data_IF_118045846943
#
_entry.id   IF_118045846943
#
_cell.length_a   1.000
_cell.length_b   1.000
_cell.length_c   1.000
_cell.angle_alpha   90.00
_cell.angle_beta   90.00
_cell.angle_gamma   90.00
#
_symmetry.space_group_name_H-M   'P 1'
#
loop_
_entity.id
_entity.type
_entity.pdbx_description
1 polymer ?
#
# COMPACT_ATOMS: atom_id res chain seq x y z
N UNK A 1 0.80 5.08 5.25
CA UNK A 1 2.22 4.35 4.78
C UNK A 1 2.28 3.14 5.04
N UNK A 2 2.77 1.58 4.35
CA UNK A 2 3.15 0.74 4.58
C UNK A 2 4.40 0.25 5.64
N UNK A 3 4.03 0.07 7.07
CA UNK A 3 5.33 -0.52 7.45
C UNK A 3 5.84 -1.32 7.07
N UNK A 4 7.56 -1.98 7.32
CA UNK A 4 8.44 -2.80 7.31
C UNK A 4 8.45 -2.96 8.53
N UNK A 5 9.24 -3.87 8.49
CA UNK A 5 9.73 -5.40 9.65
C UNK A 5 10.50 -5.82 9.23
N UNK A 6 12.22 -5.67 9.74
CA UNK A 6 13.26 -6.93 9.44
C UNK A 6 13.02 -7.85 9.85
N UNK A 7 13.44 -8.96 8.81
CA UNK A 7 13.56 -10.47 8.53
C UNK A 7 14.21 -10.56 9.63
N UNK A 8 14.12 -11.61 10.78
CA UNK A 8 15.61 -11.53 11.55
C UNK A 8 16.59 -12.90 11.86
N UNK A 9 16.54 -13.31 9.87
CA UNK A 9 17.55 -13.68 8.94
C UNK A 9 18.17 -12.76 7.69
N UNK A 10 19.17 -13.01 7.65
CA UNK A 10 19.87 -12.11 6.26
C UNK A 10 19.66 -13.02 5.09
N UNK A 11 19.95 -12.36 3.67
CA UNK A 11 19.71 -13.03 2.46
C UNK A 11 21.06 -14.10 2.81
N UNK A 12 20.78 -14.75 1.75
CA UNK A 12 21.79 -16.11 1.48
C UNK A 12 23.96 -15.46 1.47
N UNK A 13 23.76 -14.00 1.59
CA UNK A 13 24.81 -13.57 1.71
C UNK A 13 25.23 -12.46 2.94
N UNK A 14 24.02 -12.58 3.67
CA UNK A 14 24.79 -11.94 4.52
C UNK A 14 23.93 -10.09 4.98
N UNK A 15 22.97 -9.80 3.47
CA UNK A 15 22.33 -8.29 4.20
C UNK A 15 21.34 -8.55 4.63
N UNK A 16 20.77 -7.52 5.68
CA UNK A 16 19.27 -7.92 6.16
C UNK A 16 18.17 -7.50 4.98
N UNK A 17 17.32 -8.04 5.11
CA UNK A 17 15.64 -8.12 4.28
C UNK A 17 14.86 -7.26 5.08
N UNK A 18 14.19 -6.55 4.31
CA UNK A 18 13.13 -5.73 4.86
C UNK A 18 11.62 -6.81 4.24
N UNK A 19 10.74 -6.73 4.78
CA UNK A 19 9.58 -7.31 4.64
C UNK A 19 8.46 -5.92 4.63
N UNK A 20 7.67 -5.55 3.67
CA UNK A 20 6.51 -5.07 3.76
C UNK A 20 5.32 -5.80 4.62
N UNK A 21 5.00 -5.00 5.36
CA UNK A 21 3.93 -5.44 6.43
C UNK A 21 2.41 -5.08 5.43
N UNK A 22 1.74 -6.17 4.83
CA UNK A 22 0.80 -6.05 4.37
C UNK A 22 -0.45 -6.18 4.87
N UNK A 23 -0.77 -6.37 6.30
CA UNK A 23 -1.70 -6.36 7.02
C UNK A 23 -1.86 -5.36 7.90
N UNK A 24 -2.94 -4.47 7.90
CA UNK A 24 -3.01 -3.49 8.77
C UNK A 24 -3.54 -2.15 7.95
N UNK A 25 -3.45 -0.75 8.22
CA UNK A 25 -4.09 0.18 7.44
C UNK A 25 -2.88 1.57 7.31
N UNK A 26 -3.08 2.71 6.22
CA UNK A 26 -1.82 3.36 5.90
C UNK A 26 -2.86 4.29 4.81
N UNK A 27 -1.94 5.42 4.88
CA UNK A 27 -2.42 6.41 3.54
C UNK A 27 -2.35 5.50 2.18
N UNK A 28 -2.38 6.09 0.75
CA UNK A 28 -2.37 5.15 0.01
C UNK A 28 -2.80 6.26 -1.31
N UNK A 29 -1.91 6.43 -2.34
CA UNK A 29 -2.06 7.15 -3.67
C UNK A 29 -2.92 6.38 -4.73
N UNK A 30 -4.31 6.95 -5.11
CA UNK A 30 -5.12 5.78 -6.09
C UNK A 30 -4.89 6.65 -7.13
N UNK A 31 -4.17 6.52 -8.71
CA UNK A 31 -4.39 6.69 -9.91
C UNK A 31 -5.05 6.33 -11.03
N UNK A 32 -6.31 6.92 -11.07
CA UNK A 32 -7.45 6.32 -11.82
C UNK A 32 -8.24 7.18 -12.61
N UNK A 33 -8.38 6.73 -13.87
CA UNK A 33 -8.86 8.06 -15.16
C UNK A 33 -8.58 8.75 -15.08
N UNK A 34 -6.72 9.29 -15.42
CA UNK A 34 -6.14 10.21 -15.29
C UNK A 34 -6.07 11.21 -13.88
N UNK A 35 -6.66 10.34 -12.62
CA UNK A 35 -6.92 11.32 -11.68
C UNK A 35 -6.10 10.84 -10.45
N UNK A 36 -5.94 11.30 -9.53
CA UNK A 36 -5.16 11.12 -8.19
C UNK A 36 -6.40 11.56 -6.99
N UNK A 37 -6.37 10.40 -6.12
CA UNK A 37 -7.24 10.70 -5.21
C UNK A 37 -5.82 9.91 -3.71
N UNK A 38 -6.14 10.84 -2.78
CA UNK A 38 -5.88 10.57 -1.74
C UNK A 38 -6.79 9.95 -1.20
N UNK A 39 -5.91 8.24 -0.32
CA UNK A 39 -6.93 8.16 0.03
C UNK A 39 -6.30 7.16 1.10
N UNK A 40 -7.14 6.30 2.48
CA UNK A 40 -6.41 5.20 2.96
C UNK A 40 -6.67 3.30 2.43
N UNK A 41 -5.87 3.05 2.86
CA UNK A 41 -5.76 1.64 2.57
C UNK A 41 -5.91 0.79 3.89
N UNK A 42 -6.66 -0.45 3.65
CA UNK A 42 -7.00 -1.43 4.89
C UNK A 42 -7.34 -2.46 4.32
N UNK A 43 -6.71 -3.81 5.54
CA UNK A 43 -6.05 -5.02 4.87
C UNK A 43 -5.83 -5.58 6.51
N UNK A 44 -7.49 -5.93 7.33
CA UNK A 44 -7.69 -6.64 8.73
C UNK A 44 -6.86 -7.61 8.81
N UNK A 45 -6.86 -8.94 7.92
CA UNK A 45 -6.00 -10.31 7.90
C UNK A 45 -5.54 -10.35 6.90
N UNK A 46 -4.72 -11.10 6.69
CA UNK A 46 -3.90 -11.80 5.33
C UNK A 46 -5.33 -12.46 4.82
N UNK A 47 -6.20 -13.06 5.21
CA UNK A 47 -7.00 -13.31 4.23
C UNK A 47 -8.53 -12.38 3.31
N UNK A 48 -7.76 -11.46 3.78
CA UNK A 48 -8.50 -10.30 3.75
C UNK A 48 -8.08 -9.67 2.02
N UNK A 49 -9.40 -9.07 1.31
CA UNK A 49 -9.00 -7.66 0.42
C UNK A 49 -8.69 -6.24 0.99
N UNK A 50 -7.38 -6.10 0.22
CA UNK A 50 -7.48 -4.97 0.50
C UNK A 50 -8.41 -3.84 0.08
N UNK A 51 -8.78 -3.20 0.69
CA UNK A 51 -9.71 -1.90 0.29
C UNK A 51 -8.89 -0.25 0.62
N UNK A 52 -9.50 0.84 -0.59
CA UNK A 52 -9.65 1.78 -0.45
C UNK A 52 -10.10 2.70 -0.02
N UNK A 53 -10.65 3.52 0.55
CA UNK A 53 -11.45 4.46 0.85
C UNK A 53 -10.98 5.98 0.68
N UNK A 54 -11.78 6.94 0.17
CA UNK A 54 -11.74 8.35 0.14
C UNK A 54 -11.79 9.11 1.09
N UNK A 55 -10.84 10.66 0.84
CA UNK A 55 -11.36 11.31 2.15
C UNK A 55 -12.45 11.60 2.36
N UNK A 56 -13.87 11.33 1.30
CA UNK A 56 -14.94 11.31 1.70
C UNK A 56 -15.73 10.30 2.58
N UNK A 57 -15.04 9.26 2.91
CA UNK A 57 -15.65 7.99 3.64
C UNK A 57 -16.13 6.84 2.56
N UNK A 58 -15.65 7.34 1.31
CA UNK A 58 -16.23 6.03 0.41
C UNK A 58 -15.22 5.52 -0.54
N UNK A 59 -15.88 4.29 -1.04
CA UNK A 59 -14.71 3.77 -1.22
C UNK A 59 -14.29 4.30 -2.69
N UNK A 60 -12.72 4.04 -2.75
CA UNK A 60 -12.14 4.62 -4.40
C UNK A 60 -12.82 3.45 -5.45
N UNK A 61 -12.99 3.69 -6.36
CA UNK A 61 -13.29 3.32 -7.64
C UNK A 61 -12.17 3.39 -8.71
N UNK A 62 -11.80 1.55 -8.97
CA UNK A 62 -10.92 1.76 -9.99
C UNK A 62 -11.41 1.07 -11.34
N UNK A 63 -11.30 2.21 -12.77
CA UNK A 63 -11.33 2.02 -13.64
C UNK A 63 -11.22 0.24 -14.42
N UNK A 64 -11.98 -0.10 -15.53
CA UNK A 64 -11.98 -1.79 -15.78
C UNK A 64 -10.20 -2.31 -16.44
N UNK A 65 -9.88 -3.17 -15.67
CA UNK A 65 -8.83 -3.41 -15.89
C UNK A 65 -7.72 -3.98 -15.29
N UNK A 66 -6.61 -3.93 -16.13
CA UNK A 66 -5.23 -4.21 -14.82
C UNK A 66 -5.15 -3.59 -13.90
N UNK A 67 -5.23 -3.40 -12.59
CA UNK A 67 -4.39 -2.66 -11.21
C UNK A 67 -3.00 -3.35 -11.27
N UNK A 68 -2.39 -1.89 -10.90
CA UNK A 68 -1.26 -2.10 -10.34
C UNK A 68 -0.61 -1.81 -9.05
N UNK A 69 -0.27 -1.99 -8.05
CA UNK A 69 0.10 -2.22 -6.85
C UNK A 69 1.27 -1.93 -6.26
N UNK A 70 1.84 -0.82 -5.67
CA UNK A 70 2.86 -0.11 -5.54
C UNK A 70 3.52 -0.01 -4.15
N UNK A 71 4.33 -1.02 -3.58
CA UNK A 71 4.33 -0.48 -2.25
C UNK A 71 5.61 0.80 -2.10
N UNK A 72 5.27 1.62 -1.57
CA UNK A 72 6.26 2.65 -1.40
C UNK A 72 6.96 2.54 -0.31
N UNK A 73 8.24 2.96 0.22
CA UNK A 73 8.89 2.98 1.63
C UNK A 73 7.68 4.36 2.45
N UNK A 74 7.52 4.29 3.90
CA UNK A 74 7.17 5.52 4.34
C UNK A 74 7.74 6.82 4.20
N UNK A 75 6.76 7.93 4.04
CA UNK A 75 7.16 8.85 3.56
C UNK A 75 7.36 9.40 2.20
N UNK A 76 7.86 8.04 1.65
CA UNK A 76 8.33 8.40 -0.30
C UNK A 76 7.30 8.19 -0.98
N UNK A 77 6.09 7.92 -0.99
CA UNK A 77 4.65 8.62 -1.60
C UNK A 77 4.51 9.56 -1.42
N UNK A 78 4.91 10.70 -2.35
CA UNK A 78 4.64 12.21 -1.84
C UNK A 78 3.73 12.68 -3.49
N UNK A 79 2.89 13.57 -3.61
CA UNK A 79 2.00 13.63 -5.25
C UNK A 79 2.35 15.51 -5.48
N UNK A 80 3.98 15.64 -5.15
CA UNK A 80 4.79 16.78 -5.61
C UNK A 80 4.58 17.13 -7.01
#
# INVERSE_FOLDING_TARGET
FTPYAEVQCCDAAGFPIVEAQLVGEGDAWVLSAGRLVQARWSRPTIGDVTTYTGPDGEPVLLTPGPTWVAIAPPGSAESR
#
